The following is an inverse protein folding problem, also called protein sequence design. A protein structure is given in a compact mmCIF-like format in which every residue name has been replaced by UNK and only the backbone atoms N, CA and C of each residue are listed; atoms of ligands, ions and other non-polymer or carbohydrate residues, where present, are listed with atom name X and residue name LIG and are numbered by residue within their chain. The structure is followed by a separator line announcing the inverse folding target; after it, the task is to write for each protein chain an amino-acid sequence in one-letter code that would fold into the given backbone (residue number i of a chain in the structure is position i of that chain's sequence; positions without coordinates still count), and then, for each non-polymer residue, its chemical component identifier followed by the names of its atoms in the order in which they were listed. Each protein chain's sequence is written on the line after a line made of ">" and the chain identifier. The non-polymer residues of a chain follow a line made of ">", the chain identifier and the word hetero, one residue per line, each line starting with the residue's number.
data_IF_172331513991
#
_entry.id   IF_172331513991
#
_cell.length_a   1.000
_cell.length_b   1.000
_cell.length_c   1.000
_cell.angle_alpha   90.00
_cell.angle_beta   90.00
_cell.angle_gamma   90.00
#
_symmetry.space_group_name_H-M   'P 1'
#
loop_
_entity.id
_entity.type
_entity.pdbx_description
1 polymer ?
#
# COMPACT_ATOMS: atom_id res chain seq x y z
N UNK A 1 -30.92 27.10 -6.60
CA UNK A 1 -30.51 25.89 -7.57
C UNK A 1 -29.02 25.68 -6.33
N UNK A 2 -28.17 26.47 -6.93
CA UNK A 2 -26.53 25.84 -6.08
C UNK A 2 -26.72 25.57 -4.55
N UNK A 3 -27.19 26.63 -3.75
CA UNK A 3 -27.72 26.61 -2.44
C UNK A 3 -28.17 24.99 -1.97
N UNK A 4 -29.04 24.31 -3.04
CA UNK A 4 -29.44 23.01 -2.66
C UNK A 4 -28.82 22.38 -2.72
N UNK A 5 -27.98 21.88 -3.78
CA UNK A 5 -26.94 21.30 -4.01
C UNK A 5 -25.69 21.12 -3.26
N UNK A 6 -25.39 21.87 -2.67
CA UNK A 6 -24.40 22.24 -1.29
C UNK A 6 -25.36 21.50 -0.35
N UNK A 7 -26.48 21.97 0.46
CA UNK A 7 -27.26 21.05 0.94
C UNK A 7 -27.38 19.63 1.04
N UNK A 8 -27.79 19.21 -0.23
CA UNK A 8 -27.39 17.67 -0.47
C UNK A 8 -26.31 16.85 -0.65
N UNK A 9 -24.90 17.76 -0.68
CA UNK A 9 -23.48 17.34 -1.30
C UNK A 9 -23.20 16.73 0.38
N UNK A 10 -23.72 18.24 1.48
CA UNK A 10 -22.89 17.91 2.64
C UNK A 10 -24.06 17.20 3.74
N UNK A 11 -25.29 17.21 3.35
CA UNK A 11 -25.49 15.56 4.03
C UNK A 11 -25.25 14.46 3.71
N UNK A 12 -24.81 13.86 2.48
CA UNK A 12 -24.25 12.86 1.82
C UNK A 12 -23.00 12.90 2.74
N UNK A 13 -22.23 13.77 2.68
CA UNK A 13 -20.55 13.92 2.91
C UNK A 13 -20.94 13.66 4.55
N UNK A 14 -21.78 13.75 5.86
CA UNK A 14 -22.20 13.58 6.79
C UNK A 14 -22.74 12.17 7.03
N UNK A 15 -23.31 12.04 6.07
CA UNK A 15 -24.28 10.35 6.06
C UNK A 15 -22.83 9.36 5.91
N UNK A 16 -21.97 10.10 5.03
CA UNK A 16 -20.56 9.01 5.17
C UNK A 16 -19.64 8.74 6.02
N UNK A 17 -19.82 10.26 6.71
CA UNK A 17 -18.36 10.31 7.07
C UNK A 17 -18.84 9.34 8.81
N UNK A 18 -20.29 9.08 9.01
CA UNK A 18 -20.51 8.48 9.90
C UNK A 18 -20.31 7.13 9.94
N UNK A 19 -20.53 6.60 8.85
CA UNK A 19 -20.42 5.31 8.54
C UNK A 19 -18.66 4.95 8.94
N UNK A 20 -17.62 5.73 8.38
CA UNK A 20 -16.29 5.47 9.14
C UNK A 20 -15.56 5.43 10.57
N UNK A 21 -15.03 4.63 10.81
CA UNK A 21 -14.69 4.28 11.85
C UNK A 21 -13.30 5.25 12.18
N UNK A 22 -13.08 6.17 11.50
CA UNK A 22 -12.24 7.01 11.74
C UNK A 22 -12.63 8.18 11.18
N UNK A 23 -11.28 9.13 10.81
CA UNK A 23 -10.72 10.52 10.22
C UNK A 23 -10.45 10.02 8.50
N UNK A 24 -10.97 9.69 7.69
CA UNK A 24 -11.10 9.21 6.56
C UNK A 24 -9.46 9.94 5.71
N UNK A 25 -9.04 11.08 6.37
CA UNK A 25 -8.28 11.95 5.47
C UNK A 25 -6.41 11.55 6.29
N UNK A 26 -7.06 11.12 7.51
CA UNK A 26 -6.24 10.73 8.63
C UNK A 26 -5.76 8.79 8.14
N UNK A 27 -6.88 8.41 7.92
CA UNK A 27 -6.72 7.06 7.52
C UNK A 27 -6.23 6.81 6.27
N UNK A 28 -6.73 7.55 5.05
CA UNK A 28 -6.23 7.45 3.29
C UNK A 28 -4.13 7.45 3.56
N UNK A 29 -3.75 8.79 4.61
CA UNK A 29 -2.71 9.07 4.71
C UNK A 29 -1.74 7.92 5.10
N UNK A 30 -2.46 7.48 6.44
CA UNK A 30 -1.75 6.44 7.00
C UNK A 30 -1.63 5.35 5.75
N UNK A 31 -2.32 4.69 5.47
CA UNK A 31 -2.03 3.55 4.41
C UNK A 31 -1.48 4.19 3.60
N UNK A 32 -1.69 5.21 2.62
CA UNK A 32 -0.48 5.87 1.41
C UNK A 32 1.09 5.62 2.36
N UNK A 33 1.02 6.10 3.14
CA UNK A 33 2.50 5.97 3.97
C UNK A 33 3.36 4.27 4.33
N UNK A 34 1.81 3.42 4.73
CA UNK A 34 2.36 2.17 5.07
C UNK A 34 2.36 1.10 3.59
N UNK A 35 2.25 1.90 2.74
CA UNK A 35 2.50 1.08 1.44
C UNK A 35 3.66 1.38 0.78
N UNK A 36 3.70 3.17 0.92
CA UNK A 36 5.04 3.32 0.20
C UNK A 36 6.35 2.51 0.94
N UNK A 37 6.51 2.58 2.46
CA UNK A 37 7.46 1.71 3.23
C UNK A 37 7.57 0.40 2.92
N UNK A 38 6.03 -0.18 2.63
CA UNK A 38 6.34 -1.64 2.46
C UNK A 38 6.74 -2.04 0.58
N UNK A 39 6.41 -0.91 -0.32
CA UNK A 39 7.42 -0.91 -1.20
C UNK A 39 8.38 -0.91 -1.26
N UNK A 40 9.03 0.52 -0.56
CA UNK A 40 10.49 0.98 -0.95
C UNK A 40 11.21 -0.40 0.22
N UNK A 41 10.73 -1.06 1.23
CA UNK A 41 11.50 -2.13 1.91
C UNK A 41 11.25 -3.44 0.74
N UNK A 42 10.50 -3.50 0.40
CA UNK A 42 10.35 -4.76 -0.87
C UNK A 42 11.07 -4.35 -1.78
N UNK A 43 11.38 -3.10 -2.60
CA UNK A 43 12.72 -2.79 -3.58
C UNK A 43 13.97 -3.46 -2.97
N UNK A 44 14.57 -2.58 -1.98
CA UNK A 44 15.94 -3.01 -1.56
C UNK A 44 15.50 -4.97 -1.26
N UNK A 45 14.92 -5.54 -0.69
CA UNK A 45 15.11 -7.07 -0.73
C UNK A 45 14.95 -7.79 -1.82
N UNK A 46 14.03 -7.25 -2.80
CA UNK A 46 14.73 -7.74 -4.77
C UNK A 46 16.36 -7.54 -4.77
N UNK A 47 16.10 -6.30 -4.86
CA UNK A 47 17.73 -5.70 -5.42
C UNK A 47 18.98 -6.82 -4.24
N UNK A 48 18.86 -7.09 -3.38
CA UNK A 48 19.79 -7.98 -2.55
C UNK A 48 19.46 -9.44 -3.11
N UNK A 49 18.36 -9.82 -3.36
CA UNK A 49 17.90 -10.97 -3.66
C UNK A 49 18.49 -11.21 -5.40
N UNK A 50 18.61 -10.44 -5.42
CA UNK A 50 19.40 -10.44 -7.17
C UNK A 50 20.90 -10.33 -6.94
N UNK A 51 21.25 -9.39 -6.35
CA UNK A 51 22.73 -9.30 -5.94
C UNK A 51 23.36 -11.00 -5.62
N UNK A 52 23.02 -11.85 -4.76
CA UNK A 52 22.42 -12.89 -3.69
C UNK A 52 22.66 -13.90 -5.19
N UNK A 53 21.53 -14.01 -5.91
CA UNK A 53 21.66 -14.71 -7.39
C UNK A 53 22.67 -14.86 -8.00
N UNK A 54 23.09 -13.33 -8.49
CA UNK A 54 23.78 -13.05 -9.57
C UNK A 54 25.74 -13.95 -8.54
N UNK A 55 25.74 -13.46 -7.48
CA UNK A 55 26.77 -14.48 -6.57
C UNK A 55 26.99 -15.76 -6.83
N UNK A 56 25.87 -16.20 -6.39
CA UNK A 56 25.48 -18.14 -6.45
C UNK A 56 25.19 -18.78 -7.78
N UNK A 57 25.61 -17.47 -9.17
CA UNK A 57 25.38 -18.02 -10.43
C UNK A 57 23.76 -19.14 -10.76
N UNK A 58 23.18 -18.81 -9.46
CA UNK A 58 21.68 -19.38 -9.61
C UNK A 58 20.44 -18.18 -10.09
N UNK A 59 19.03 -18.60 -10.32
CA UNK A 59 18.03 -17.37 -10.49
C UNK A 59 17.33 -17.01 -9.11
N UNK A 60 17.00 -15.88 -9.15
CA UNK A 60 16.44 -15.22 -8.06
C UNK A 60 15.51 -15.84 -7.20
N UNK A 61 14.58 -16.06 -8.43
CA UNK A 61 13.41 -17.36 -7.79
C UNK A 61 13.91 -18.37 -6.89
N UNK A 62 14.36 -18.74 -7.04
CA UNK A 62 15.60 -19.57 -6.49
C UNK A 62 16.17 -19.67 -5.07
N UNK A 63 16.37 -18.31 -5.12
CA UNK A 63 16.78 -17.51 -3.62
C UNK A 63 15.48 -17.18 -2.63
N UNK A 64 14.59 -16.59 -3.27
CA UNK A 64 13.35 -16.28 -2.80
C UNK A 64 12.76 -16.89 -2.42
N UNK A 65 12.42 -18.69 -2.97
CA UNK A 65 12.23 -19.65 -2.77
C UNK A 65 13.19 -19.83 -1.52
N UNK A 66 14.26 -19.67 -1.03
CA UNK A 66 15.12 -19.96 0.27
C UNK A 66 14.75 -19.42 1.10
N UNK A 67 14.80 -18.44 1.16
CA UNK A 67 14.57 -16.90 2.01
C UNK A 67 13.06 -17.23 2.22
N UNK A 68 12.51 -18.18 2.12
CA UNK A 68 10.62 -17.67 2.12
C UNK A 68 9.83 -16.48 1.74
N UNK A 69 10.55 -15.72 0.60
CA UNK A 69 10.02 -14.30 0.14
C UNK A 69 9.07 -15.16 -1.47
N UNK A 70 8.31 -14.75 -1.53
CA UNK A 70 7.22 -15.22 -2.67
C UNK A 70 6.38 -13.93 -3.47
N UNK A 71 6.60 -13.55 -4.53
CA UNK A 71 5.89 -12.82 -5.79
C UNK A 71 4.25 -12.39 -4.71
N UNK A 72 3.95 -13.10 -3.47
CA UNK A 72 2.56 -12.81 -3.30
C UNK A 72 2.54 -12.07 -2.27
N UNK A 73 3.65 -12.26 -1.58
CA UNK A 73 3.82 -11.06 -0.73
C UNK A 73 4.41 -9.73 -0.43
#
# INVERSE_FOLDING_TARGET
>A
MLESQIAEAEAEIAEIKSSLKGDPATTVQRHIRLLHEYNEIKDIGQGLMGLIAEARGVRQIDVQREYGVGDRD
#
